data_IF_814889630703
#
_entry.id   IF_814889630703
#
_cell.length_a   1.000
_cell.length_b   1.000
_cell.length_c   1.000
_cell.angle_alpha   90.00
_cell.angle_beta   90.00
_cell.angle_gamma   90.00
#
_symmetry.space_group_name_H-M   'P 1'
#
loop_
_entity.id
_entity.type
_entity.pdbx_description
1 polymer ?
#
# COMPACT_ATOMS: atom_id res chain seq x y z
N UNK A 1 10.47 14.02 1.12
CA UNK A 1 10.80 14.75 2.64
C UNK A 1 11.11 13.32 3.26
N UNK A 2 12.33 13.56 3.91
CA UNK A 2 12.89 11.97 4.92
C UNK A 2 11.71 12.34 5.99
N UNK A 3 11.65 11.02 6.75
CA UNK A 3 10.51 10.84 7.73
C UNK A 3 11.58 11.28 8.76
N UNK A 4 11.16 11.44 10.19
CA UNK A 4 12.14 11.91 11.24
C UNK A 4 12.24 10.94 12.02
N UNK A 5 11.52 9.57 11.36
CA UNK A 5 11.44 8.57 12.34
C UNK A 5 12.27 7.12 12.03
N UNK A 6 13.06 7.24 13.21
CA UNK A 6 14.84 6.64 13.00
C UNK A 6 14.39 4.96 13.79
N UNK A 7 14.97 3.96 12.94
CA UNK A 7 14.97 2.50 13.42
C UNK A 7 15.40 2.30 14.86
N UNK A 8 14.67 1.94 15.84
CA UNK A 8 14.86 1.76 17.07
C UNK A 8 15.47 0.45 17.93
N UNK A 9 16.60 0.30 17.89
CA UNK A 9 17.42 -1.16 18.60
C UNK A 9 16.18 -1.91 19.31
N UNK A 10 15.37 -2.81 19.20
CA UNK A 10 14.69 -3.73 20.19
C UNK A 10 15.67 -4.96 20.49
N UNK A 11 15.42 -5.20 21.78
CA UNK A 11 16.00 -6.64 22.21
C UNK A 11 14.95 -7.66 21.84
N UNK A 12 15.79 -9.14 21.87
CA UNK A 12 15.37 -10.44 21.69
C UNK A 12 13.93 -9.90 22.46
N UNK A 13 14.06 -10.53 23.80
CA UNK A 13 13.39 -10.44 25.07
C UNK A 13 11.98 -9.50 24.61
N UNK A 14 12.19 -7.93 24.58
CA UNK A 14 10.98 -7.01 23.97
C UNK A 14 10.69 -7.12 22.67
N UNK A 15 10.93 -7.56 22.08
CA UNK A 15 10.44 -8.03 20.24
C UNK A 15 9.50 -9.23 21.13
N UNK A 16 10.04 -10.17 21.73
CA UNK A 16 8.91 -11.31 22.44
C UNK A 16 7.81 -11.01 22.80
N UNK A 17 7.81 -10.50 23.54
CA UNK A 17 6.96 -9.40 24.61
C UNK A 17 6.10 -8.48 23.80
N UNK A 18 6.28 -7.92 22.82
CA UNK A 18 5.36 -6.87 22.23
C UNK A 18 5.11 -8.47 21.29
N UNK A 19 5.09 -9.41 20.67
CA UNK A 19 4.35 -10.32 19.72
C UNK A 19 3.50 -11.49 20.57
N UNK A 20 3.31 -10.97 22.27
CA UNK A 20 2.64 -11.78 22.29
C UNK A 20 1.62 -12.18 22.08
N UNK A 21 0.63 -13.08 22.30
CA UNK A 21 -0.50 -13.27 21.59
C UNK A 21 -0.58 -12.85 20.26
N UNK A 22 0.03 -12.61 19.65
CA UNK A 22 -0.15 -12.14 18.00
C UNK A 22 -0.42 -13.56 17.46
N UNK A 23 -1.10 -13.07 16.17
CA UNK A 23 -0.98 -13.80 15.06
C UNK A 23 -0.78 -13.81 14.02
N UNK A 24 -0.18 -14.74 13.62
CA UNK A 24 0.31 -14.79 12.18
C UNK A 24 -0.49 -14.40 11.15
N UNK A 25 -0.33 -13.57 10.23
CA UNK A 25 -1.49 -12.97 9.13
C UNK A 25 -0.43 -13.30 7.63
N UNK A 26 0.80 -13.62 7.49
CA UNK A 26 1.47 -13.90 6.70
C UNK A 26 2.66 -14.62 7.29
N UNK A 27 3.38 -15.75 6.67
CA UNK A 27 4.70 -15.81 6.39
C UNK A 27 5.03 -16.48 5.10
N UNK A 28 6.39 -16.50 5.37
CA UNK A 28 6.70 -17.39 4.10
C UNK A 28 8.11 -18.66 4.60
N UNK A 29 9.17 -19.37 3.85
CA UNK A 29 10.11 -20.39 4.06
C UNK A 29 11.25 -19.41 5.20
N UNK A 30 11.06 -17.99 5.28
CA UNK A 30 12.76 -17.18 5.95
C UNK A 30 11.55 -17.02 7.33
N UNK A 31 10.21 -17.05 7.33
CA UNK A 31 9.37 -16.84 9.09
C UNK A 31 8.17 -16.06 8.89
N UNK A 32 8.08 -15.31 9.65
CA UNK A 32 6.49 -14.54 10.09
C UNK A 32 7.22 -13.17 9.12
N UNK A 33 6.08 -12.64 7.90
CA UNK A 33 6.20 -11.25 7.64
C UNK A 33 5.22 -10.29 8.31
N UNK A 34 4.24 -10.77 8.69
CA UNK A 34 3.13 -9.70 9.07
C UNK A 34 2.56 -10.94 10.59
N UNK A 35 2.24 -9.69 11.47
CA UNK A 35 2.02 -10.22 12.94
C UNK A 35 0.20 -9.67 13.19
N UNK A 36 -0.64 -9.79 13.33
CA UNK A 36 -1.93 -8.63 14.45
C UNK A 36 -1.72 -9.01 15.73
N UNK A 37 -1.38 -7.99 16.46
CA UNK A 37 -1.15 -8.19 17.90
C UNK A 37 -2.84 -8.10 18.95
N UNK A 38 -2.55 -8.33 19.75
CA UNK A 38 -4.13 -8.14 20.35
C UNK A 38 -4.65 -7.22 20.62
N UNK A 39 -4.27 -5.56 20.60
CA UNK A 39 -4.40 -4.61 20.38
C UNK A 39 -5.32 -3.87 18.89
N UNK A 40 -4.84 -5.15 18.53
CA UNK A 40 -5.37 -4.66 16.81
C UNK A 40 -4.24 -4.41 16.05
N UNK A 41 -3.24 -3.56 15.97
CA UNK A 41 -1.99 -3.41 15.29
C UNK A 41 -1.57 -4.06 14.85
N UNK A 42 -0.67 -3.84 13.66
CA UNK A 42 0.37 -4.69 12.70
C UNK A 42 1.74 -4.58 13.09
N UNK A 43 2.70 -5.88 13.33
CA UNK A 43 3.64 -5.77 13.02
C UNK A 43 4.06 -5.87 11.55
N UNK A 44 4.69 -5.61 10.79
CA UNK A 44 5.17 -5.63 9.45
C UNK A 44 6.85 -6.00 9.50
N UNK A 45 7.46 -7.50 9.49
CA UNK A 45 8.95 -7.87 9.26
C UNK A 45 9.03 -8.13 7.77
N UNK A 46 10.91 -7.10 7.88
CA UNK A 46 11.24 -6.79 6.62
C UNK A 46 13.04 -7.55 6.81
N UNK A 47 12.94 -8.45 6.04
CA UNK A 47 14.06 -9.22 6.17
C UNK A 47 15.41 -8.04 5.85
N UNK A 48 16.49 -8.01 6.38
CA UNK A 48 17.81 -7.44 6.28
C UNK A 48 18.72 -8.23 4.99
N UNK A 49 18.50 -7.69 3.95
CA UNK A 49 19.76 -8.18 3.36
C UNK A 49 21.22 -8.27 2.94
N UNK A 50 21.55 -8.94 3.23
CA UNK A 50 23.23 -8.59 3.14
C UNK A 50 23.86 -8.30 2.15
N UNK A 51 24.92 -6.65 2.66
CA UNK A 51 25.49 -6.21 1.60
C UNK A 51 25.25 -6.14 -0.24
N UNK A 52 25.20 -5.08 -0.97
CA UNK A 52 25.34 -4.75 -1.99
C UNK A 52 24.20 -4.76 -2.74
N UNK A 53 23.04 -4.36 -2.09
CA UNK A 53 21.87 -4.17 -2.73
C UNK A 53 21.17 -2.75 -2.42
N UNK A 54 20.16 -2.05 -2.98
CA UNK A 54 20.09 -0.64 -2.89
C UNK A 54 19.44 -0.48 -1.83
N UNK A 55 18.50 -1.93 -1.40
CA UNK A 55 17.69 -1.88 0.01
C UNK A 55 18.39 -1.89 1.56
N UNK A 56 19.81 -1.87 1.39
CA UNK A 56 21.12 -2.02 2.57
C UNK A 56 21.21 -0.29 2.85
N UNK A 57 21.35 0.48 1.57
CA UNK A 57 21.46 1.88 1.99
C UNK A 57 20.13 2.25 2.38
N UNK A 58 18.80 1.81 1.77
CA UNK A 58 17.48 2.19 1.96
C UNK A 58 16.51 1.40 3.12
N UNK A 59 16.58 1.39 3.94
CA UNK A 59 15.70 -0.61 4.43
C UNK A 59 14.43 -0.26 3.98
N UNK A 60 13.57 -1.30 3.69
CA UNK A 60 11.84 -1.23 3.09
C UNK A 60 10.99 -0.65 4.24
N UNK A 61 11.34 -0.81 5.44
CA UNK A 61 10.53 -0.33 6.96
C UNK A 61 10.61 0.97 6.88
N UNK A 62 12.10 1.57 6.97
CA UNK A 62 12.08 3.09 6.65
C UNK A 62 11.67 3.49 5.05
N UNK A 63 11.72 3.26 3.78
CA UNK A 63 10.66 3.40 2.87
C UNK A 63 9.24 3.40 3.39
N UNK A 64 8.40 2.68 3.87
CA UNK A 64 7.01 1.98 4.24
C UNK A 64 7.21 3.53 5.15
N UNK A 65 7.56 3.45 6.12
CA UNK A 65 7.36 5.12 6.93
C UNK A 65 7.37 6.64 6.12
N UNK A 66 8.29 6.65 5.02
CA UNK A 66 8.46 8.02 4.60
C UNK A 66 7.30 7.72 3.51
N UNK A 67 6.96 6.78 2.93
CA UNK A 67 5.90 6.38 2.06
C UNK A 67 4.44 6.82 2.98
N UNK A 68 4.43 6.61 4.02
CA UNK A 68 3.42 6.86 4.72
C UNK A 68 3.61 8.02 5.56
N UNK A 69 4.14 8.86 5.74
CA UNK A 69 4.50 10.13 5.52
C UNK A 69 3.81 11.40 4.71
N UNK A 70 4.31 11.23 3.22
CA UNK A 70 4.11 11.31 2.02
C UNK A 70 2.78 10.72 1.73
N UNK A 71 2.15 9.86 1.61
CA UNK A 71 0.79 9.86 1.41
C UNK A 71 -0.43 11.19 2.53
N UNK A 72 0.28 10.56 4.39
CA UNK A 72 -0.42 11.74 5.05
C UNK A 72 -0.51 13.43 4.61
N UNK A 73 1.14 13.83 3.69
CA UNK A 73 0.84 14.76 3.77
C UNK A 73 0.27 15.65 2.39
N UNK A 74 -0.43 14.30 1.80
CA UNK A 74 -1.11 14.60 0.38
C UNK A 74 -2.77 14.38 0.39
N UNK A 75 -3.08 13.93 2.11
CA UNK A 75 -4.36 14.42 2.40
C UNK A 75 -4.74 12.41 1.79
N UNK A 76 -4.43 11.44 1.29
CA UNK A 76 -4.07 9.84 1.18
C UNK A 76 -4.23 9.31 2.35
N UNK A 77 -5.89 8.49 2.94
CA UNK A 77 -5.91 7.77 3.64
C UNK A 77 -4.45 6.85 3.31
N UNK A 78 -4.21 6.40 4.82
CA UNK A 78 -3.24 5.13 5.09
C UNK A 78 -2.57 4.73 6.32
N UNK A 79 -2.20 3.32 6.70
CA UNK A 79 -1.90 3.12 8.19
C UNK A 79 -1.06 4.46 9.00
N UNK A 80 -1.18 4.07 10.60
CA UNK A 80 -0.58 5.10 10.96
C UNK A 80 0.56 4.35 11.55
N UNK A 81 1.61 5.29 11.15
CA UNK A 81 3.29 4.35 12.05
C UNK A 81 2.90 4.58 13.39
N UNK A 82 3.45 3.42 14.10
CA UNK A 82 3.48 3.82 15.69
C UNK A 82 5.00 3.75 16.09
N UNK A 83 5.41 3.03 15.83
CA UNK A 83 7.39 2.71 15.76
C UNK A 83 7.38 2.14 14.68
N UNK A 84 9.21 2.21 14.65
CA UNK A 84 10.16 1.43 13.20
C UNK A 84 11.27 0.67 14.89
N UNK A 85 11.35 -0.33 14.28
CA UNK A 85 12.31 -1.57 15.03
C UNK A 85 13.44 -2.30 14.33
N UNK A 86 14.58 -2.04 14.58
CA UNK A 86 15.82 -3.14 14.13
C UNK A 86 16.01 -4.10 15.55
N UNK A 87 15.50 -5.47 15.33
CA UNK A 87 15.53 -6.76 15.60
C UNK A 87 16.67 -7.53 15.10
N UNK A 88 18.15 -7.46 16.21
CA UNK A 88 19.08 -7.69 15.10
C UNK A 88 18.69 -10.04 15.88
N UNK A 89 18.33 -9.74 16.65
CA UNK A 89 18.32 -11.83 16.42
C UNK A 89 17.83 -12.39 15.95
N UNK A 90 16.55 -11.44 14.96
CA UNK A 90 16.20 -12.11 14.11
C UNK A 90 16.58 -11.61 13.07
N UNK A 91 17.60 -10.95 12.35
CA UNK A 91 17.91 -10.44 11.36
C UNK A 91 16.88 -9.99 10.83
N UNK A 92 15.89 -8.84 11.04
CA UNK A 92 14.35 -8.12 10.48
C UNK A 92 14.73 -6.85 11.12
N UNK A 93 13.75 -5.63 10.34
CA UNK A 93 13.61 -5.02 10.56
C UNK A 93 11.63 -4.84 10.88
N UNK A 94 11.30 -3.82 11.95
CA UNK A 94 9.98 -4.04 11.80
C UNK A 94 9.11 -2.41 11.87
N UNK A 95 8.02 -2.91 11.63
CA UNK A 95 6.95 -1.96 11.42
C UNK A 95 5.96 -2.05 12.22
N UNK A 96 5.49 -1.62 13.27
CA UNK A 96 4.87 -1.48 14.04
C UNK A 96 3.58 -0.39 13.99
N UNK A 97 2.54 -0.42 13.39
CA UNK A 97 1.42 0.64 12.99
C UNK A 97 0.25 0.09 13.13
N UNK A 98 -0.78 1.11 13.19
CA UNK A 98 -2.47 0.86 13.25
C UNK A 98 -2.61 1.05 11.55
N UNK A 99 -3.56 -0.33 11.71
CA UNK A 99 -4.35 -0.66 9.87
C UNK A 99 -5.05 0.45 9.83
N UNK A 100 -5.18 0.84 8.57
CA UNK A 100 -6.07 1.37 7.97
C UNK A 100 -8.03 0.79 8.05
N UNK A 101 -8.45 2.07 8.55
CA UNK A 101 -9.88 0.96 9.03
C UNK A 101 -10.49 0.79 7.39
N UNK A 102 -11.24 -0.13 7.48
CA UNK A 102 -12.05 -0.32 5.66
C UNK A 102 -11.85 -1.66 5.12
N UNK A 103 -12.20 -1.73 4.42
CA UNK A 103 -12.21 -2.86 3.60
C UNK A 103 -11.72 -2.73 1.96
N UNK A 104 -9.90 -3.83 2.00
CA UNK A 104 -9.85 -3.59 0.25
C UNK A 104 -10.59 -4.11 -0.82
N UNK A 105 -10.47 -3.09 -1.97
CA UNK A 105 -11.44 -3.49 -2.88
C UNK A 105 -11.14 -4.91 -3.36
N UNK A 106 -10.30 -5.60 -3.51
CA UNK A 106 -10.17 -7.15 -3.78
C UNK A 106 -11.09 -8.12 -2.59
N UNK A 107 -11.18 -7.41 -1.67
CA UNK A 107 -11.95 -7.98 -0.76
C UNK A 107 -13.61 -8.02 -1.10
N UNK A 108 -14.06 -6.84 -1.07
CA UNK A 108 -14.79 -6.45 -1.58
C UNK A 108 -15.46 -7.47 -2.77
N UNK A 109 -14.93 -7.56 -3.78
CA UNK A 109 -14.63 -7.86 -5.28
C UNK A 109 -15.22 -9.37 -4.63
N UNK A 110 -14.61 -9.96 -4.17
CA UNK A 110 -14.34 -11.30 -3.84
C UNK A 110 -15.88 -12.07 -2.81
N UNK A 111 -16.35 -10.74 -2.07
CA UNK A 111 -17.51 -10.88 -1.04
C UNK A 111 -19.02 -10.45 -2.35
N UNK A 112 -18.90 -10.21 -3.83
CA UNK A 112 -19.73 -9.39 -4.13
C UNK A 112 -20.16 -8.19 -4.16
N UNK A 113 -19.64 -6.94 -5.12
CA UNK A 113 -20.07 -5.58 -4.76
C UNK A 113 -21.86 -6.05 -5.53
N UNK A 114 -22.84 -5.00 -5.02
CA UNK A 114 -24.09 -5.10 -5.50
C UNK A 114 -24.11 -4.27 -6.88
N UNK A 115 -24.81 -4.73 -7.56
CA UNK A 115 -24.48 -4.41 -9.00
C UNK A 115 -24.74 -2.82 -9.27
N UNK A 116 -25.61 -2.60 -8.06
CA UNK A 116 -26.27 -0.94 -8.85
C UNK A 116 -25.11 0.16 -8.05
N UNK A 117 -24.28 -0.26 -7.27
CA UNK A 117 -22.77 -0.24 -6.69
C UNK A 117 -21.28 -0.11 -7.02
N UNK A 118 -21.64 -1.24 -8.24
CA UNK A 118 -20.00 -0.95 -9.13
C UNK A 118 -19.75 -0.34 -9.99
N UNK A 119 -20.44 0.50 -10.87
CA UNK A 119 -20.50 1.74 -11.75
C UNK A 119 -20.21 3.00 -10.85
N UNK A 120 -20.46 3.32 -9.94
CA UNK A 120 -19.91 4.20 -9.05
C UNK A 120 -18.71 3.86 -8.72
N UNK A 121 -18.28 2.75 -7.74
CA UNK A 121 -16.94 2.54 -6.91
C UNK A 121 -15.81 2.55 -8.14
N UNK A 122 -15.96 1.99 -9.75
CA UNK A 122 -15.52 1.98 -10.53
C UNK A 122 -14.79 3.51 -11.24
N UNK A 123 -15.97 4.32 -11.06
CA UNK A 123 -15.76 5.55 -11.51
C UNK A 123 -14.92 6.23 -10.62
N UNK A 124 -15.06 6.27 -9.36
CA UNK A 124 -14.62 6.69 -7.97
C UNK A 124 -12.52 6.27 -8.05
N UNK A 125 -13.13 4.87 -8.68
CA UNK A 125 -11.70 4.31 -8.83
C UNK A 125 -10.75 4.80 -9.52
N UNK A 126 -11.36 5.16 -10.79
CA UNK A 126 -10.34 5.69 -11.79
C UNK A 126 -10.37 6.99 -11.02
N UNK A 127 -11.24 8.35 -10.70
CA UNK A 127 -10.36 9.02 -10.16
C UNK A 127 -9.45 9.31 -9.20
N UNK A 128 -9.61 8.54 -8.53
CA UNK A 128 -8.69 7.91 -7.33
C UNK A 128 -7.55 8.16 -8.11
N UNK A 129 -6.97 6.86 -8.75
CA UNK A 129 -5.92 6.68 -9.54
C UNK A 129 -5.46 7.70 -10.08
N UNK A 130 -6.04 8.78 -10.77
CA UNK A 130 -5.58 9.49 -11.43
C UNK A 130 -5.04 10.99 -10.60
N UNK A 131 -5.94 10.79 -9.58
CA UNK A 131 -5.60 11.49 -8.45
C UNK A 131 -4.45 11.20 -7.58
N UNK A 132 -3.67 10.03 -7.35
CA UNK A 132 -2.38 9.30 -7.06
C UNK A 132 -1.55 10.17 -8.40
N UNK A 133 -1.83 9.64 -9.41
CA UNK A 133 -0.69 10.36 -10.44
C UNK A 133 -0.45 11.51 -10.46
N UNK A 134 -1.75 12.59 -10.52
CA UNK A 134 -1.71 14.31 -10.13
C UNK A 134 -0.52 14.26 -9.05
N UNK A 135 -0.47 13.48 -8.15
CA UNK A 135 0.44 13.99 -7.09
C UNK A 135 1.61 13.18 -6.77
N UNK A 136 2.03 12.39 -8.26
CA UNK A 136 3.61 12.21 -8.42
C UNK A 136 3.33 10.88 -7.89
N UNK A 137 2.45 10.41 -6.97
CA UNK A 137 2.44 8.94 -6.57
C UNK A 137 2.85 7.60 -7.60
N UNK A 138 3.80 7.00 -7.38
CA UNK A 138 3.87 5.93 -8.25
C UNK A 138 4.18 4.63 -7.39
N UNK A 139 3.21 3.88 -7.34
CA UNK A 139 3.10 2.61 -6.44
C UNK A 139 3.15 1.31 -7.60
N UNK A 140 4.08 0.86 -7.12
CA UNK A 140 4.62 -0.54 -8.37
C UNK A 140 3.63 -1.82 -7.77
N UNK A 141 3.18 -1.84 -6.70
CA UNK A 141 2.28 -2.85 -5.72
C UNK A 141 0.63 -2.02 -6.04
N UNK A 142 0.39 -1.51 -6.43
CA UNK A 142 -1.08 -1.25 -7.18
C UNK A 142 -1.83 -1.80 -7.91
N UNK A 143 -2.55 -2.65 -6.64
CA UNK A 143 -3.38 -3.48 -7.29
C UNK A 143 -4.71 -3.25 -6.23
N UNK A 144 -5.79 -3.85 -6.62
CA UNK A 144 -7.21 -4.06 -5.12
C UNK A 144 -7.07 -4.34 -4.13
N UNK A 145 -5.85 -5.21 -3.93
CA UNK A 145 -5.78 -5.72 -2.67
C UNK A 145 -4.67 -4.88 -1.73
N UNK A 146 -4.07 -3.84 -2.74
CA UNK A 146 -3.78 -2.55 -1.86
C UNK A 146 -4.60 -1.46 -1.60
N UNK A 147 -5.52 -1.33 -2.41
CA UNK A 147 -6.64 -0.46 -2.26
C UNK A 147 -7.92 -0.55 -1.38
N UNK A 148 -8.15 0.06 -0.29
CA UNK A 148 -8.73 0.06 0.94
C UNK A 148 -9.88 1.38 0.72
N UNK A 149 -11.35 0.93 0.76
CA UNK A 149 -12.36 1.69 0.65
C UNK A 149 -12.70 1.73 1.99
N UNK A 150 -12.60 3.00 2.76
CA UNK A 150 -12.56 3.09 4.34
C UNK A 150 -13.86 3.42 4.69
N UNK A 151 -14.57 3.29 5.92
CA UNK A 151 -15.76 4.19 6.09
C UNK A 151 -16.52 5.01 5.60
N UNK A 152 -15.78 6.52 5.47
CA UNK A 152 -16.10 7.47 4.57
C UNK A 152 -16.21 7.50 3.13
N UNK A 153 -16.22 6.19 2.94
CA UNK A 153 -16.32 5.82 1.39
C UNK A 153 -14.93 6.76 0.65
N UNK A 154 -13.79 6.64 1.16
CA UNK A 154 -12.87 7.59 0.62
C UNK A 154 -12.18 6.33 0.46
N UNK A 155 -10.90 6.13 -0.62
CA UNK A 155 -9.96 5.11 -0.82
C UNK A 155 -8.82 5.71 -0.26
N UNK A 156 -8.10 4.75 0.56
CA UNK A 156 -6.64 4.69 0.95
C UNK A 156 -5.65 3.36 0.39
N UNK A 157 -4.21 3.75 0.70
CA UNK A 157 -3.31 2.56 0.47
C UNK A 157 -2.73 2.35 1.50
N UNK A 158 -2.46 0.88 1.45
CA UNK A 158 -1.87 -0.24 2.32
C UNK A 158 -0.51 -0.52 1.65
N UNK A 159 0.58 -1.15 2.15
CA UNK A 159 1.49 -2.04 2.08
C UNK A 159 2.42 -1.16 0.61
N UNK A 160 2.77 -0.36 1.03
CA UNK A 160 3.40 0.84 0.43
C UNK A 160 4.56 1.21 0.54
N UNK A 161 5.47 -0.23 0.91
CA UNK A 161 6.96 -0.16 0.77
C UNK A 161 7.49 0.16 -0.09
N UNK A 162 6.95 -0.43 -1.53
CA UNK A 162 7.51 -0.25 -2.76
C UNK A 162 6.94 1.06 -3.91
N UNK A 163 6.12 1.61 -2.93
CA UNK A 163 6.28 3.27 -3.14
C UNK A 163 7.28 4.24 -3.76
N UNK A 164 6.64 5.44 -4.74
CA UNK A 164 8.05 6.42 -5.04
C UNK A 164 6.74 7.40 -5.33
N UNK A 165 7.37 8.42 -4.18
CA UNK A 165 6.92 9.96 -4.77
C UNK A 165 7.77 10.93 -5.50
N UNK A 166 6.93 11.23 -6.53
CA UNK A 166 7.51 12.43 -6.92
C UNK A 166 7.13 14.05 -7.04
N UNK A 167 8.02 14.91 -7.31
CA UNK A 167 7.69 16.72 -6.50
C UNK A 167 6.56 16.78 -7.87
N UNK A 168 6.71 16.24 -9.10
CA UNK A 168 5.49 16.63 -9.91
C UNK A 168 4.81 15.53 -10.37
N UNK A 169 3.66 15.69 -10.77
CA UNK A 169 2.65 14.61 -11.43
C UNK A 169 3.27 13.52 -12.48
N UNK A 170 3.28 12.41 -12.25
CA UNK A 170 3.38 11.37 -13.16
C UNK A 170 3.35 11.24 -15.01
N UNK A 171 4.63 11.73 -15.35
CA UNK A 171 4.50 11.61 -16.64
C UNK A 171 3.71 9.90 -17.62
N UNK A 172 3.49 10.23 -19.17
CA UNK A 172 2.68 9.56 -19.41
C UNK A 172 3.50 8.30 -19.39
N UNK A 173 5.01 7.51 -19.61
CA UNK A 173 5.19 6.32 -19.10
C UNK A 173 5.30 5.78 -17.67
N UNK A 174 5.68 6.63 -16.77
CA UNK A 174 5.15 6.35 -15.76
C UNK A 174 3.66 5.63 -14.91
N UNK A 175 2.54 6.63 -16.10
CA UNK A 175 1.29 6.13 -15.53
C UNK A 175 0.59 4.92 -16.41
N UNK A 176 1.22 4.90 -17.60
CA UNK A 176 1.20 3.58 -18.55
C UNK A 176 1.79 2.45 -17.70
N UNK A 177 2.70 2.51 -16.78
CA UNK A 177 3.21 1.21 -16.35
C UNK A 177 2.73 0.73 -14.75
N UNK A 178 2.23 1.84 -14.40
CA UNK A 178 1.53 1.99 -13.17
C UNK A 178 0.15 1.23 -13.39
N UNK A 179 -0.40 1.73 -14.29
CA UNK A 179 -1.73 1.25 -14.79
C UNK A 179 -1.78 -0.27 -15.38
N UNK A 180 -0.66 -0.69 -15.89
CA UNK A 180 -0.23 -2.25 -15.94
C UNK A 180 -0.18 -2.97 -14.52
N UNK A 181 0.52 -2.44 -13.21
CA UNK A 181 0.38 -3.25 -12.45
C UNK A 181 -1.00 -3.06 -12.00
N UNK A 182 -1.58 -1.90 -11.78
CA UNK A 182 -3.50 -2.27 -11.04
C UNK A 182 -4.20 -2.87 -12.15
N UNK A 183 -3.85 -3.58 -13.40
CA UNK A 183 -4.52 -4.36 -14.30
C UNK A 183 -4.24 -5.98 -14.37
N UNK A 184 -2.73 -6.23 -13.37
CA UNK A 184 -1.92 -7.37 -13.45
C UNK A 184 -2.59 -8.60 -12.94
N UNK A 185 -3.90 -8.72 -12.71
CA UNK A 185 -4.68 -9.50 -11.99
C UNK A 185 -6.19 -9.93 -12.86
N UNK A 186 -6.16 -10.52 -13.72
CA UNK A 186 -6.99 -11.10 -14.96
C UNK A 186 -8.32 -11.02 -14.19
N UNK A 187 -9.00 -11.10 -13.14
CA UNK A 187 -10.30 -11.22 -12.49
C UNK A 187 -10.39 -9.61 -12.13
N UNK A 188 -9.66 -8.57 -11.34
CA UNK A 188 -9.32 -7.84 -11.12
C UNK A 188 -9.30 -6.43 -12.15
N UNK A 189 -8.98 -7.05 -13.51
CA UNK A 189 -8.62 -6.27 -14.81
C UNK A 189 -9.96 -6.51 -15.48
N UNK A 190 -10.70 -7.62 -15.61
CA UNK A 190 -12.22 -7.99 -15.96
C UNK A 190 -12.76 -6.81 -15.09
N UNK A 191 -13.22 -6.47 -14.02
CA UNK A 191 -14.10 -5.91 -13.50
C UNK A 191 -13.95 -4.26 -13.95
N UNK A 192 -12.55 -3.54 -13.73
CA UNK A 192 -12.20 -2.53 -13.72
C UNK A 192 -12.72 -2.49 -15.57
N UNK A 193 -12.67 -3.21 -16.24
CA UNK A 193 -13.57 -2.94 -17.80
C UNK A 193 -14.56 -3.44 -18.38
N UNK A 194 -15.41 -3.83 -17.17
CA UNK A 194 -16.84 -4.02 -17.11
C UNK A 194 -17.49 -3.30 -18.08
N UNK A 195 -17.37 -1.93 -17.69
CA UNK A 195 -17.97 -0.96 -18.37
C UNK A 195 -16.51 0.52 -18.75
N UNK A 196 -16.83 1.48 -19.34
CA UNK A 196 -15.90 2.37 -19.56
C UNK A 196 -15.79 3.59 -18.16
N UNK A 197 -16.53 3.36 -17.38
CA UNK A 197 -16.82 3.86 -15.78
C UNK A 197 -15.17 4.25 -15.49
N UNK A 198 -14.26 3.37 -14.78
CA UNK A 198 -13.34 3.46 -14.51
C UNK A 198 -12.06 4.12 -15.58
N UNK A 199 -12.05 3.65 -16.60
CA UNK A 199 -10.96 4.70 -17.74
C UNK A 199 -11.62 5.88 -18.05
N UNK A 200 -13.25 5.98 -18.52
CA UNK A 200 -13.46 7.56 -18.68
C UNK A 200 -13.06 8.23 -18.16
N UNK A 201 -13.34 8.25 -16.61
CA UNK A 201 -13.23 8.50 -15.04
C UNK A 201 -12.11 9.13 -15.20
N UNK A 202 -11.31 7.99 -14.72
CA UNK A 202 -9.38 8.39 -15.13
C UNK A 202 -9.10 9.20 -16.08
N UNK A 203 -9.57 9.07 -17.25
CA UNK A 203 -9.36 10.48 -18.56
C UNK A 203 -9.73 11.54 -18.49
N UNK A 204 -10.66 11.73 -17.68
CA UNK A 204 -10.89 13.01 -17.18
C UNK A 204 -10.33 14.30 -16.60
N UNK A 205 -10.52 12.43 -15.24
CA UNK A 205 -9.70 13.91 -14.25
C UNK A 205 -8.20 13.77 -14.47
N UNK A 206 -7.51 12.53 -15.38
CA UNK A 206 -6.24 13.07 -15.07
C UNK A 206 -5.84 13.95 -16.77
N UNK A 207 -6.92 14.72 -17.33
CA UNK A 207 -6.54 15.22 -18.95
C UNK A 207 -5.73 14.40 -20.07
N UNK A 208 -6.00 13.22 -19.75
CA UNK A 208 -5.07 12.45 -20.59
C UNK A 208 -5.56 11.50 -21.02
N UNK A 209 -5.37 10.63 -21.86
CA UNK A 209 -5.65 9.37 -22.52
C UNK A 209 -5.25 8.15 -22.18
N UNK A 210 -5.79 7.35 -21.42
CA UNK A 210 -4.95 5.59 -21.21
C UNK A 210 -6.38 5.23 -21.35
N UNK A 211 -6.28 3.91 -22.60
CA UNK A 211 -7.19 3.09 -22.58
C UNK A 211 -7.39 1.71 -22.10
N UNK A 212 -7.70 0.72 -22.36
CA UNK A 212 -7.35 -0.38 -21.92
C UNK A 212 -6.60 -1.16 -22.78
N UNK A 213 -5.25 -1.94 -22.21
CA UNK A 213 -4.28 -2.10 -23.35
C UNK A 213 -4.32 -3.88 -23.88
#
# INVERSE_FOLDING_TARGET
MRTKAALRALGHEDYLKLREGARIIEADGHGDKVLLLPDGNYIKLFRRKRLLSSSSLYPYALRFADNLDALRSRGIPCPELIALYRVAAIERDAVHYRPLAGTTVRHLLKNGIPAAEAPALRKALGEFVAHLHGLGVYFRSLHLGNVVLTPERRFGLIDVSDMSVFRAPLGGLRRARNMKHLLRYRAEAAWLGEDDGFFSAYNQASGRRLGPT
#
